data_IF_114176167879
#
_entry.id   IF_114176167879
#
_cell.length_a   1.000
_cell.length_b   1.000
_cell.length_c   1.000
_cell.angle_alpha   90.00
_cell.angle_beta   90.00
_cell.angle_gamma   90.00
#
_symmetry.space_group_name_H-M   'P 1'
#
loop_
_entity.id
_entity.type
_entity.pdbx_description
1 polymer ?
#
# COMPACT_ATOMS: atom_id res chain seq x y z
N UNK A 1 6.44 12.37 -16.34
CA UNK A 1 7.69 11.80 -15.95
C UNK A 1 7.24 10.96 -15.00
N UNK A 2 7.23 9.44 -14.93
CA UNK A 2 6.93 9.31 -13.97
C UNK A 2 8.10 8.95 -12.98
N UNK A 3 7.71 9.72 -11.77
CA UNK A 3 8.84 9.63 -10.51
C UNK A 3 8.07 8.61 -10.14
N UNK A 4 8.69 7.55 -9.72
CA UNK A 4 7.97 6.68 -8.41
C UNK A 4 8.62 6.65 -7.42
N UNK A 5 7.33 6.51 -5.89
CA UNK A 5 7.86 6.60 -4.82
C UNK A 5 7.59 5.31 -3.97
N UNK A 6 8.83 4.56 -3.95
CA UNK A 6 8.85 2.93 -3.49
C UNK A 6 8.48 2.89 -1.70
N UNK A 7 7.37 2.97 -0.97
CA UNK A 7 7.39 2.45 0.42
C UNK A 7 7.46 0.48 0.36
N UNK A 8 8.16 0.52 1.39
CA UNK A 8 8.15 -1.31 1.88
C UNK A 8 7.81 -1.36 3.29
N UNK A 9 6.60 -2.15 3.06
CA UNK A 9 6.24 -2.64 4.26
C UNK A 9 6.15 -4.10 4.65
N UNK A 10 6.64 -4.53 5.79
CA UNK A 10 6.68 -5.86 6.16
C UNK A 10 5.77 -6.78 7.08
N UNK A 11 4.83 -7.54 6.20
CA UNK A 11 4.06 -8.19 6.96
C UNK A 11 4.57 -8.98 7.82
N UNK A 12 3.71 -9.40 9.18
CA UNK A 12 3.70 -10.52 9.76
C UNK A 12 2.52 -10.97 9.74
N UNK A 13 2.19 -12.38 8.76
CA UNK A 13 1.06 -12.35 8.39
C UNK A 13 0.01 -12.14 7.26
N UNK A 14 0.24 -12.31 5.59
CA UNK A 14 -0.16 -12.00 4.64
C UNK A 14 -1.42 -12.04 4.56
N UNK A 15 -2.24 -12.99 5.25
CA UNK A 15 -4.04 -13.05 4.91
C UNK A 15 -4.50 -12.21 5.43
N UNK A 16 -4.09 -11.06 6.39
CA UNK A 16 -4.98 -10.01 7.14
C UNK A 16 -5.16 -9.47 6.96
N UNK A 17 -4.01 -8.56 6.08
CA UNK A 17 -3.44 -7.59 5.39
C UNK A 17 -4.80 -7.06 3.95
N UNK A 18 -4.74 -8.02 3.04
CA UNK A 18 -5.90 -8.20 1.66
C UNK A 18 -7.18 -7.50 2.51
N UNK A 19 -7.90 -7.99 3.17
CA UNK A 19 -9.13 -7.58 4.29
C UNK A 19 -9.40 -6.25 4.68
N UNK A 20 -8.20 -6.13 5.42
CA UNK A 20 -8.02 -4.86 5.74
C UNK A 20 -7.85 -3.36 4.59
N UNK A 21 -6.96 -4.31 4.14
CA UNK A 21 -7.01 -3.43 2.27
C UNK A 21 -7.99 -2.63 1.72
N UNK A 22 -9.57 -3.88 1.79
CA UNK A 22 -10.73 -3.42 1.42
C UNK A 22 -11.13 -2.46 2.25
N UNK A 23 -11.08 -2.63 3.49
CA UNK A 23 -11.88 -2.38 4.45
C UNK A 23 -11.79 -0.83 4.08
N UNK A 24 -10.38 -0.68 4.48
CA UNK A 24 -9.92 1.06 4.24
C UNK A 24 -10.35 1.52 3.07
N UNK A 25 -10.84 1.12 2.29
CA UNK A 25 -11.01 1.43 0.85
C UNK A 25 -10.58 1.29 -0.31
N UNK A 26 -8.97 0.49 -0.21
CA UNK A 26 -8.24 0.45 -1.44
C UNK A 26 -9.21 -0.55 -2.36
N UNK A 27 -9.43 -0.45 -3.79
CA UNK A 27 -10.02 -1.03 -5.11
C UNK A 27 -8.96 -1.97 -5.30
N UNK A 28 -9.62 -3.38 -5.19
CA UNK A 28 -8.83 -4.08 -5.95
C UNK A 28 -8.51 -4.24 -7.75
N UNK A 29 -7.43 -4.23 -8.22
CA UNK A 29 -7.36 -4.49 -9.66
C UNK A 29 -7.14 -6.01 -9.93
N UNK A 30 -6.49 -6.36 -9.42
CA UNK A 30 -5.98 -8.11 -9.30
C UNK A 30 -5.63 -8.67 -8.72
N UNK A 31 -5.49 -9.99 -8.59
CA UNK A 31 -5.14 -11.33 -7.12
C UNK A 31 -3.91 -10.02 -5.76
N UNK A 32 -2.96 -8.96 -6.67
CA UNK A 32 -1.84 -9.30 -6.13
C UNK A 32 -1.84 -7.39 -5.97
N UNK A 33 -2.80 -6.54 -7.06
CA UNK A 33 -3.04 -5.23 -6.94
C UNK A 33 -4.10 -4.88 -6.48
N UNK A 34 -3.81 -3.26 -5.66
CA UNK A 34 -4.94 -2.31 -4.66
C UNK A 34 -4.55 -1.29 -5.29
N UNK A 35 -5.54 -0.50 -5.60
CA UNK A 35 -5.13 1.23 -5.94
C UNK A 35 -6.29 2.04 -5.12
N UNK A 36 -5.84 3.16 -4.53
CA UNK A 36 -6.80 4.23 -3.62
C UNK A 36 -6.52 5.82 -4.16
N UNK A 37 -7.23 6.56 -4.39
CA UNK A 37 -6.80 7.69 -4.16
C UNK A 37 -7.16 8.87 -3.28
N UNK A 38 -5.99 9.05 -2.74
CA UNK A 38 -5.68 10.21 -1.61
C UNK A 38 -5.95 11.79 -1.81
N UNK A 39 -7.12 12.60 -2.08
CA UNK A 39 -6.89 13.99 -2.12
C UNK A 39 -7.70 14.24 -3.20
N UNK A 40 -7.51 14.51 -4.40
CA UNK A 40 -8.12 14.74 -5.85
C UNK A 40 -6.90 13.86 -6.69
N UNK A 41 -5.67 14.09 -6.55
CA UNK A 41 -4.95 13.28 -7.73
C UNK A 41 -4.10 12.36 -7.69
N UNK A 42 -3.58 12.35 -5.99
CA UNK A 42 -2.33 11.28 -5.84
C UNK A 42 -2.88 9.45 -5.55
N UNK A 43 -2.52 8.98 -6.43
CA UNK A 43 -2.98 7.65 -6.38
C UNK A 43 -1.43 6.75 -5.99
N UNK A 44 -1.93 5.47 -5.31
CA UNK A 44 -1.63 4.77 -4.45
C UNK A 44 -1.45 3.82 -4.92
N UNK A 45 -0.57 2.57 -5.09
CA UNK A 45 -0.97 1.28 -5.68
C UNK A 45 -0.27 0.40 -4.61
N UNK A 46 -0.77 -0.73 -3.94
CA UNK A 46 -0.62 -2.29 -3.41
C UNK A 46 -0.40 -2.65 -3.64
N UNK A 47 0.88 -3.54 -4.10
CA UNK A 47 1.65 -4.53 -4.77
C UNK A 47 2.13 -5.78 -3.90
N UNK A 48 1.14 -6.70 -3.98
CA UNK A 48 1.79 -7.63 -3.09
C UNK A 48 3.16 -8.62 -3.32
N UNK A 49 4.01 -8.78 -3.20
CA UNK A 49 5.33 -9.64 -3.50
C UNK A 49 5.50 -10.68 -2.45
N UNK A 50 4.99 -11.38 -2.58
CA UNK A 50 5.93 -12.99 -2.11
C UNK A 50 7.30 -12.97 -1.91
N UNK A 51 8.11 -13.06 -1.20
CA UNK A 51 9.52 -13.75 -1.11
C UNK A 51 9.54 -15.37 -0.93
N UNK A 52 10.48 -15.63 -2.34
CA UNK A 52 10.24 -16.84 -2.42
C UNK A 52 11.27 -17.46 -1.44
N UNK A 53 11.57 -17.55 -0.16
CA UNK A 53 12.63 -18.16 0.33
C UNK A 53 12.61 -17.93 1.79
N UNK A 54 11.68 -16.86 2.20
CA UNK A 54 10.87 -16.74 4.02
C UNK A 54 9.51 -16.81 3.92
N UNK A 55 8.65 -17.16 2.78
CA UNK A 55 7.52 -17.36 2.83
C UNK A 55 6.76 -16.01 3.28
N UNK A 56 7.54 -14.81 3.33
CA UNK A 56 7.18 -13.41 3.78
C UNK A 56 6.23 -12.69 2.67
N UNK A 57 5.24 -12.20 2.90
CA UNK A 57 4.77 -11.32 2.34
C UNK A 57 5.11 -9.65 2.51
N UNK A 58 5.35 -9.25 1.74
CA UNK A 58 5.68 -7.69 1.06
C UNK A 58 4.51 -6.97 0.85
N UNK A 59 4.52 -5.84 1.28
CA UNK A 59 3.65 -5.15 0.13
C UNK A 59 4.47 -3.92 0.09
N UNK A 60 4.65 -3.61 -1.66
CA UNK A 60 5.19 -2.94 -1.87
C UNK A 60 4.11 -1.59 -2.13
N UNK A 61 4.13 -0.07 -1.89
CA UNK A 61 3.89 0.98 -2.34
C UNK A 61 4.25 1.99 -3.01
N UNK A 62 3.35 2.03 -4.08
CA UNK A 62 3.42 2.86 -5.43
C UNK A 62 3.17 4.13 -5.16
N UNK A 63 3.74 4.86 -5.32
CA UNK A 63 2.87 6.91 -5.45
C UNK A 63 3.17 6.96 -6.92
N UNK A 64 2.20 7.00 -7.67
CA UNK A 64 2.11 7.33 -9.12
C UNK A 64 1.96 8.71 -9.16
N UNK A 65 2.62 9.45 -9.42
CA UNK A 65 2.74 11.31 -9.41
C UNK A 65 3.30 12.05 -8.14
N UNK A 66 4.38 11.32 -8.06
CA UNK A 66 4.77 12.34 -6.59
C UNK A 66 5.00 14.18 -6.32
N UNK A 67 4.65 14.88 -7.71
CA UNK A 67 4.49 16.06 -8.07
C UNK A 67 3.43 16.23 -6.91
N UNK A 68 2.32 15.54 -7.13
CA UNK A 68 1.13 15.55 -6.12
C UNK A 68 1.18 15.36 -4.74
N UNK A 69 2.43 14.35 -4.39
CA UNK A 69 2.49 13.67 -3.12
C UNK A 69 3.12 15.10 -2.07
N UNK A 70 1.53 15.34 -1.04
CA UNK A 70 2.22 15.80 0.05
C UNK A 70 2.89 15.20 1.41
N UNK A 71 3.46 15.84 2.44
CA UNK A 71 4.05 14.95 3.60
C UNK A 71 3.18 14.44 4.28
N UNK A 72 1.75 15.38 4.38
CA UNK A 72 0.52 14.90 4.64
C UNK A 72 0.06 13.50 4.20
N UNK A 73 -0.33 13.60 2.68
CA UNK A 73 -0.60 12.11 2.23
C UNK A 73 0.11 10.83 2.34
N UNK A 74 1.76 11.01 2.09
CA UNK A 74 2.50 10.27 2.98
C UNK A 74 2.38 9.90 3.97
N UNK A 75 2.25 10.93 5.28
CA UNK A 75 1.65 10.38 6.53
C UNK A 75 0.28 8.84 6.41
N UNK A 76 -0.76 9.97 6.00
CA UNK A 76 -1.67 9.31 6.20
C UNK A 76 -1.74 7.76 5.00
N UNK A 77 -0.89 7.90 4.28
CA UNK A 77 -0.39 6.34 3.63
C UNK A 77 0.16 5.74 4.97
N UNK A 78 1.04 5.82 6.03
CA UNK A 78 2.10 5.17 6.29
C UNK A 78 1.20 4.76 7.42
N UNK A 79 0.53 5.75 8.52
CA UNK A 79 -0.70 5.89 9.51
C UNK A 79 -1.79 4.38 8.61
N UNK A 80 -1.98 4.75 7.98
CA UNK A 80 -3.26 3.83 7.88
C UNK A 80 -3.01 2.17 7.16
N UNK A 81 -1.53 2.39 7.08
CA UNK A 81 -0.91 0.99 6.60
C UNK A 81 -0.67 -0.01 8.07
N UNK A 82 0.42 1.31 9.11
CA UNK A 82 0.73 0.80 10.39
C UNK A 82 -0.56 0.40 11.27
N UNK A 83 -1.69 0.89 11.32
CA UNK A 83 -3.17 0.46 11.86
C UNK A 83 -3.24 -0.41 11.25
N UNK A 84 -3.18 -1.00 10.21
CA UNK A 84 -3.27 -2.19 9.72
C UNK A 84 -2.29 -3.66 9.73
N UNK A 85 -1.54 -3.20 10.14
CA UNK A 85 -0.17 -4.23 10.85
C UNK A 85 -0.92 -4.56 12.22
N UNK A 86 -1.09 -3.28 12.90
CA UNK A 86 -1.16 -3.67 14.60
C UNK A 86 -2.51 -4.35 14.74
N UNK A 87 -3.48 -3.90 14.08
CA UNK A 87 -4.41 -4.97 14.19
C UNK A 87 -4.94 -6.40 14.01
N UNK A 88 -3.63 -7.25 13.15
CA UNK A 88 -3.70 -8.46 13.08
C UNK A 88 -2.85 -9.40 14.61
#
# INVERSE_FOLDING_TARGET
>A
MITDCKLRIKVKNGTVFKNNLIKKGWKKINENYYIKTYGTDTQAEVHEKILPFSGQTYYSVYIKDPETLTKHILYSICDELEEMEHQC
#
